data_IF_279829493527
#
_entry.id   IF_279829493527
#
_cell.length_a   1.000
_cell.length_b   1.000
_cell.length_c   1.000
_cell.angle_alpha   90.00
_cell.angle_beta   90.00
_cell.angle_gamma   90.00
#
_symmetry.space_group_name_H-M   'P 1'
#
loop_
_entity.id
_entity.type
_entity.pdbx_description
1 polymer ?
#
# COMPACT_ATOMS: atom_id res chain seq x y z
N UNK A 1 12.45 21.30 -68.40
CA UNK A 1 14.18 20.59 -68.57
C UNK A 1 15.03 21.98 -67.84
N UNK A 2 15.22 21.47 -66.30
CA UNK A 2 16.34 21.88 -65.32
C UNK A 2 16.01 23.48 -65.24
N UNK A 3 16.56 23.56 -64.27
CA UNK A 3 17.13 23.73 -62.89
C UNK A 3 17.46 24.66 -61.88
N UNK A 4 16.86 23.76 -60.65
CA UNK A 4 17.15 24.35 -59.27
C UNK A 4 18.52 25.77 -59.13
N UNK A 5 18.11 26.76 -57.94
CA UNK A 5 18.84 27.37 -56.91
C UNK A 5 18.11 28.16 -56.21
N UNK A 6 18.17 27.53 -54.92
CA UNK A 6 17.78 28.14 -53.56
C UNK A 6 17.36 29.40 -53.01
N UNK A 7 16.38 29.43 -51.89
CA UNK A 7 15.79 29.94 -51.12
C UNK A 7 15.61 29.56 -49.62
N UNK A 8 16.32 29.50 -48.33
CA UNK A 8 16.17 28.59 -47.04
C UNK A 8 14.33 29.84 -46.57
N UNK A 9 14.02 29.12 -45.64
CA UNK A 9 13.25 30.11 -44.68
C UNK A 9 13.91 28.97 -43.32
N UNK A 10 14.45 30.54 -42.79
CA UNK A 10 14.38 30.07 -40.96
C UNK A 10 13.12 30.55 -40.48
N UNK A 11 12.74 30.10 -39.40
CA UNK A 11 12.13 30.98 -38.30
C UNK A 11 10.27 30.06 -38.42
N UNK A 12 10.37 28.53 -37.99
CA UNK A 12 9.05 28.51 -36.90
C UNK A 12 9.18 27.42 -35.95
N UNK A 13 9.64 28.34 -35.00
CA UNK A 13 9.95 28.26 -33.26
C UNK A 13 9.18 29.02 -32.61
N UNK A 14 7.54 28.75 -33.07
CA UNK A 14 7.27 29.49 -31.58
C UNK A 14 5.33 28.86 -31.93
N UNK A 15 5.33 27.60 -31.65
CA UNK A 15 3.59 27.03 -31.31
C UNK A 15 4.06 26.38 -29.90
N UNK A 16 4.81 25.82 -30.02
CA UNK A 16 5.03 24.28 -29.13
C UNK A 16 5.21 25.19 -27.57
N UNK A 17 5.74 25.90 -26.73
CA UNK A 17 5.87 26.84 -25.65
C UNK A 17 4.17 27.06 -25.07
N UNK A 18 3.51 27.88 -26.02
CA UNK A 18 1.99 28.10 -25.25
C UNK A 18 0.97 26.95 -24.70
N UNK A 19 1.42 25.69 -25.72
CA UNK A 19 0.60 24.35 -24.93
C UNK A 19 0.82 23.66 -23.94
N UNK A 20 2.44 23.94 -23.35
CA UNK A 20 2.92 23.40 -22.48
C UNK A 20 2.55 23.98 -21.04
N UNK A 21 2.69 25.64 -21.56
CA UNK A 21 2.50 26.65 -20.13
C UNK A 21 1.20 26.40 -19.81
N UNK A 22 -0.12 25.70 -20.98
CA UNK A 22 -1.03 26.09 -20.26
C UNK A 22 -1.95 24.79 -19.63
N UNK A 23 -0.90 23.56 -19.86
CA UNK A 23 -0.73 22.45 -19.73
C UNK A 23 -0.21 22.10 -17.82
N UNK A 24 0.89 22.55 -18.03
CA UNK A 24 1.45 22.96 -16.09
C UNK A 24 0.62 24.32 -15.40
N UNK A 25 -0.14 25.06 -16.23
CA UNK A 25 -1.19 26.16 -15.49
C UNK A 25 -2.20 25.51 -15.25
N UNK A 26 -2.81 24.41 -15.82
CA UNK A 26 -4.03 23.75 -15.32
C UNK A 26 -3.64 22.44 -14.64
N UNK A 27 -2.41 22.22 -14.14
CA UNK A 27 -2.24 21.45 -13.31
C UNK A 27 -2.00 22.27 -11.52
N UNK A 28 -2.50 22.96 -11.91
CA UNK A 28 -1.78 24.81 -11.14
C UNK A 28 -3.18 24.82 -10.75
N UNK A 29 -4.69 24.16 -10.70
CA UNK A 29 -5.55 25.06 -10.38
C UNK A 29 -4.90 25.41 -8.02
N UNK A 30 -4.86 26.77 -8.15
CA UNK A 30 -5.19 26.98 -6.85
C UNK A 30 -6.10 26.92 -5.74
N UNK A 31 -6.39 25.81 -5.69
CA UNK A 31 -6.54 25.11 -4.19
C UNK A 31 -5.60 25.29 -2.94
N UNK A 32 -5.57 26.70 -2.62
CA UNK A 32 -5.01 27.43 -1.56
C UNK A 32 -4.15 26.46 -0.78
N UNK A 33 -3.04 26.88 -1.24
CA UNK A 33 -1.62 25.82 -0.96
C UNK A 33 -1.01 26.76 0.55
N UNK A 34 -1.45 26.27 1.52
CA UNK A 34 -0.84 26.52 2.79
C UNK A 34 0.41 25.98 3.23
N UNK A 35 1.37 26.95 3.40
CA UNK A 35 2.31 26.44 4.68
C UNK A 35 1.96 25.93 5.85
N UNK A 36 3.18 24.80 6.42
CA UNK A 36 3.29 24.21 7.57
C UNK A 36 3.38 25.49 8.17
N UNK A 37 4.20 26.52 8.29
CA UNK A 37 4.09 28.00 9.08
C UNK A 37 3.07 27.98 9.73
N UNK A 38 2.19 28.13 8.79
CA UNK A 38 0.71 28.54 9.06
C UNK A 38 0.13 27.58 10.33
N UNK A 39 0.41 26.39 10.31
CA UNK A 39 0.12 25.39 11.12
C UNK A 39 0.76 25.43 12.63
N UNK A 40 2.09 25.48 12.86
CA UNK A 40 2.52 25.82 13.59
C UNK A 40 2.47 27.10 14.52
N UNK A 41 1.76 28.17 13.85
CA UNK A 41 1.14 29.18 14.05
C UNK A 41 0.00 29.33 14.30
N UNK A 42 -0.75 27.91 14.78
CA UNK A 42 -2.10 28.07 15.46
C UNK A 42 -2.93 28.73 14.51
N UNK A 43 -3.02 29.02 13.33
CA UNK A 43 -4.31 29.46 12.67
C UNK A 43 -4.33 28.47 11.71
N UNK A 44 -4.83 27.24 12.63
CA UNK A 44 -5.79 25.88 11.66
C UNK A 44 -7.09 26.20 11.47
N UNK A 45 -7.75 26.48 10.42
CA UNK A 45 -8.73 26.53 10.44
C UNK A 45 -9.57 24.67 10.09
N UNK A 46 -11.15 25.18 10.95
CA UNK A 46 -11.56 23.40 10.76
C UNK A 46 -11.19 22.45 9.18
N UNK A 47 -10.74 21.12 10.09
CA UNK A 47 -10.36 20.38 9.11
C UNK A 47 -11.47 20.09 7.93
N UNK A 48 -11.72 19.78 7.42
CA UNK A 48 -12.18 19.32 6.21
C UNK A 48 -13.09 17.87 6.26
N UNK A 49 -14.14 17.98 6.82
CA UNK A 49 -14.89 16.40 7.54
C UNK A 49 -15.18 15.97 6.08
N UNK A 50 -14.89 14.71 5.87
CA UNK A 50 -15.71 13.75 4.47
C UNK A 50 -16.53 13.18 5.38
N UNK A 51 -17.71 12.27 4.48
CA UNK A 51 -18.54 11.56 5.05
C UNK A 51 -18.82 11.02 3.68
N UNK A 52 -18.29 9.45 3.53
CA UNK A 52 -18.96 8.99 2.13
C UNK A 52 -20.17 8.17 2.42
N UNK A 53 -20.93 8.25 1.36
CA UNK A 53 -21.61 6.81 1.02
C UNK A 53 -21.10 5.86 0.43
N UNK A 54 -21.06 4.83 1.64
CA UNK A 54 -20.33 3.14 1.69
C UNK A 54 -21.37 2.18 0.56
N UNK A 55 -21.23 2.05 -0.71
CA UNK A 55 -21.70 1.43 -1.22
C UNK A 55 -22.26 -0.48 -0.67
N UNK A 56 -23.63 -0.57 -0.32
CA UNK A 56 -23.98 -1.15 0.85
C UNK A 56 -23.39 -3.38 -0.05
N UNK A 57 -22.19 -3.53 0.92
CA UNK A 57 -21.96 -4.47 1.12
C UNK A 57 -22.93 -6.04 0.75
N UNK A 58 -22.71 -6.79 -0.70
CA UNK A 58 -23.69 -8.48 -0.80
C UNK A 58 -23.46 -8.79 0.83
N UNK A 59 -24.54 -9.96 0.49
CA UNK A 59 -24.64 -10.88 1.59
C UNK A 59 -23.49 -11.76 1.96
N UNK A 60 -22.73 -12.01 1.04
CA UNK A 60 -21.37 -13.00 1.04
C UNK A 60 -20.43 -12.30 1.32
N UNK A 61 -20.16 -10.70 1.50
CA UNK A 61 -19.72 -9.64 1.40
C UNK A 61 -19.55 -9.25 3.22
N UNK A 62 -20.47 -9.52 3.82
CA UNK A 62 -20.53 -9.11 5.17
C UNK A 62 -19.30 -10.23 6.07
N UNK A 63 -18.88 -8.97 6.64
CA UNK A 63 -17.89 -10.23 7.61
C UNK A 63 -19.02 -11.51 8.79
N UNK A 64 -18.64 -12.70 8.20
CA UNK A 64 -19.53 -13.49 8.91
C UNK A 64 -19.12 -13.48 10.56
N UNK A 65 -19.93 -13.30 11.23
CA UNK A 65 -19.80 -13.49 12.83
C UNK A 65 -19.30 -14.83 13.38
N UNK A 66 -19.51 -15.62 12.45
CA UNK A 66 -19.15 -17.29 12.32
C UNK A 66 -18.14 -18.07 11.26
N UNK A 67 -17.31 -18.15 11.66
CA UNK A 67 -15.97 -18.58 10.12
C UNK A 67 -16.73 -19.79 10.02
N UNK A 68 -17.99 -20.49 10.00
CA UNK A 68 -18.78 -21.61 10.04
C UNK A 68 -19.80 -21.73 8.48
N UNK A 69 -18.93 -22.10 7.75
CA UNK A 69 -20.18 -23.19 6.95
C UNK A 69 -20.69 -21.75 5.59
N UNK A 70 -20.48 -21.40 4.51
CA UNK A 70 -20.32 -21.71 3.54
C UNK A 70 -19.52 -23.05 3.27
N UNK A 71 -20.52 -24.29 2.86
CA UNK A 71 -19.81 -25.53 2.77
C UNK A 71 -18.88 -25.39 1.45
N UNK A 72 -17.57 -24.78 1.73
CA UNK A 72 -16.13 -24.54 1.05
C UNK A 72 -16.45 -26.05 0.25
N UNK A 73 -15.83 -25.97 -0.62
CA UNK A 73 -15.49 -27.44 -1.58
C UNK A 73 -13.93 -27.25 -0.84
N UNK A 74 -13.57 -28.77 -0.62
CA UNK A 74 -12.16 -29.21 -0.17
C UNK A 74 -11.01 -28.30 -0.93
N UNK A 75 -11.71 -27.65 -2.04
CA UNK A 75 -10.66 -26.73 -2.95
C UNK A 75 -11.21 -25.35 -2.38
N UNK A 76 -11.48 -25.10 -1.62
CA UNK A 76 -12.08 -23.11 -1.12
C UNK A 76 -12.64 -22.78 -2.62
N UNK A 77 -13.70 -23.21 -2.98
CA UNK A 77 -14.45 -23.11 -4.41
C UNK A 77 -15.94 -22.76 -3.45
N UNK A 78 -16.30 -21.82 -3.97
CA UNK A 78 -18.05 -22.04 -3.48
C UNK A 78 -18.97 -22.84 -4.51
N UNK A 79 -19.88 -23.12 -4.36
CA UNK A 79 -20.83 -24.12 -5.02
C UNK A 79 -21.01 -23.58 -6.31
N UNK A 80 -21.29 -24.36 -7.53
CA UNK A 80 -21.81 -24.10 -8.57
C UNK A 80 -22.93 -23.28 -8.56
N UNK A 81 -23.25 -22.37 -9.08
CA UNK A 81 -24.42 -22.01 -9.10
C UNK A 81 -25.21 -20.02 -9.34
N UNK A 82 -26.36 -19.40 -9.38
CA UNK A 82 -26.68 -18.42 -9.65
C UNK A 82 -25.88 -17.82 -8.27
N UNK A 83 -25.70 -17.39 -7.49
CA UNK A 83 -24.71 -16.78 -6.49
C UNK A 83 -23.43 -16.78 -7.21
N UNK A 84 -22.61 -17.77 -7.48
CA UNK A 84 -21.42 -17.83 -8.30
C UNK A 84 -21.49 -16.89 -9.41
N UNK A 85 -22.16 -17.59 -10.34
CA UNK A 85 -22.59 -16.90 -11.74
C UNK A 85 -22.73 -15.25 -11.54
N UNK A 86 -23.16 -14.61 -10.71
CA UNK A 86 -23.59 -13.31 -9.72
C UNK A 86 -22.48 -12.78 -9.40
N UNK A 87 -21.73 -13.68 -8.37
CA UNK A 87 -20.68 -12.84 -8.20
C UNK A 87 -19.32 -12.56 -9.28
N UNK A 88 -19.85 -13.11 -9.75
CA UNK A 88 -18.31 -13.19 -11.31
C UNK A 88 -18.66 -11.75 -12.11
N UNK A 89 -20.14 -12.03 -12.48
CA UNK A 89 -21.20 -11.06 -13.11
C UNK A 89 -20.80 -9.64 -13.30
N UNK A 90 -20.69 -9.51 -11.51
CA UNK A 90 -20.47 -8.23 -10.83
C UNK A 90 -18.89 -7.57 -11.45
N UNK A 91 -17.73 -8.41 -11.45
CA UNK A 91 -17.13 -8.04 -11.83
C UNK A 91 -16.87 -8.05 -13.27
N UNK A 92 -17.63 -8.21 -14.34
CA UNK A 92 -17.70 -9.13 -15.85
C UNK A 92 -16.25 -9.80 -15.94
N UNK A 93 -15.91 -11.03 -14.81
CA UNK A 93 -15.55 -12.29 -15.22
C UNK A 93 -16.80 -13.20 -15.56
N UNK A 94 -15.90 -14.68 -15.94
CA UNK A 94 -16.89 -15.70 -16.04
C UNK A 94 -16.36 -16.51 -15.03
N UNK A 95 -16.93 -17.33 -14.54
CA UNK A 95 -16.90 -18.58 -13.58
C UNK A 95 -15.61 -19.01 -13.68
N UNK A 96 -14.39 -19.70 -12.89
CA UNK A 96 -13.20 -20.34 -13.02
C UNK A 96 -13.17 -21.37 -13.70
N UNK A 97 -12.97 -21.93 -14.98
CA UNK A 97 -13.45 -23.09 -15.51
C UNK A 97 -12.60 -24.37 -14.08
N UNK A 98 -11.82 -24.61 -14.16
CA UNK A 98 -10.59 -25.59 -13.41
C UNK A 98 -11.00 -25.93 -11.52
N UNK A 99 -12.18 -26.40 -11.78
CA UNK A 99 -12.66 -26.08 -10.38
C UNK A 99 -12.24 -27.44 -9.85
N UNK A 100 -11.68 -28.73 -10.31
CA UNK A 100 -11.03 -29.71 -10.11
C UNK A 100 -10.28 -29.89 -8.90
N UNK A 101 -9.41 -28.61 -8.62
CA UNK A 101 -8.06 -28.67 -7.81
C UNK A 101 -8.00 -27.15 -7.34
N UNK A 102 -7.70 -27.28 -5.98
CA UNK A 102 -7.65 -25.93 -5.50
C UNK A 102 -6.91 -24.94 -6.17
N UNK A 103 -7.60 -24.20 -6.92
CA UNK A 103 -6.63 -22.60 -7.33
C UNK A 103 -5.81 -21.86 -5.83
N UNK A 104 -4.88 -21.73 -5.94
CA UNK A 104 -4.45 -21.17 -4.74
C UNK A 104 -4.31 -19.75 -4.90
N UNK A 105 -3.96 -18.78 -3.97
CA UNK A 105 -3.45 -17.08 -4.30
C UNK A 105 -2.59 -17.08 -3.36
N UNK A 106 -1.45 -16.91 -4.29
CA UNK A 106 0.12 -16.26 -3.49
C UNK A 106 -0.24 -14.69 -3.38
N UNK A 107 0.48 -14.26 -2.36
CA UNK A 107 0.46 -12.77 -2.03
C UNK A 107 1.54 -12.45 -1.96
N UNK A 108 2.32 -12.02 -2.83
CA UNK A 108 3.99 -11.50 -2.77
C UNK A 108 4.06 -10.03 -2.32
N UNK A 109 5.23 -9.77 -1.23
CA UNK A 109 5.53 -8.73 -0.62
C UNK A 109 7.12 -8.59 -0.25
N UNK A 110 7.47 -7.47 -0.47
CA UNK A 110 8.66 -6.98 -0.10
C UNK A 110 8.27 -6.45 1.10
N UNK A 111 9.45 -6.84 2.21
CA UNK A 111 9.49 -6.36 3.17
C UNK A 111 10.95 -5.68 3.94
N UNK A 112 10.88 -4.54 4.43
CA UNK A 112 11.78 -3.82 5.78
C UNK A 112 11.51 -4.24 6.56
N UNK A 113 11.02 -3.50 7.50
CA UNK A 113 10.76 -3.26 8.91
C UNK A 113 9.62 -3.22 9.47
N UNK A 114 8.48 -3.00 8.45
CA UNK A 114 6.76 -2.67 8.52
C UNK A 114 5.92 -4.44 9.23
N UNK A 115 6.99 -5.18 10.42
CA UNK A 115 6.18 -6.18 10.97
C UNK A 115 4.63 -5.93 11.47
N UNK A 116 4.18 -4.77 11.84
CA UNK A 116 3.01 -4.94 12.48
C UNK A 116 2.07 -5.12 11.23
N UNK A 117 2.90 -4.02 10.09
CA UNK A 117 1.90 -4.24 8.52
C UNK A 117 1.45 -5.35 7.95
N UNK A 118 2.79 -6.02 8.00
CA UNK A 118 2.30 -7.53 7.72
C UNK A 118 1.43 -8.69 8.64
N UNK A 119 1.65 -8.33 9.93
CA UNK A 119 0.49 -9.09 10.91
C UNK A 119 -0.74 -8.77 10.11
N UNK A 120 -1.18 -7.21 10.54
CA UNK A 120 -2.15 -6.85 10.04
C UNK A 120 -2.71 -7.47 8.07
N UNK A 121 -1.32 -7.76 7.47
CA UNK A 121 -1.87 -8.07 6.11
C UNK A 121 -2.43 -9.77 6.17
N UNK A 122 -1.27 -10.73 6.79
CA UNK A 122 -1.71 -11.86 7.21
C UNK A 122 -3.08 -12.24 7.81
N UNK A 123 -3.69 -11.56 8.83
CA UNK A 123 -4.34 -11.50 9.62
C UNK A 123 -5.43 -10.93 9.10
N UNK A 124 -5.99 -9.81 7.85
CA UNK A 124 -6.82 -9.53 7.42
C UNK A 124 -7.42 -10.50 5.90
N UNK A 125 -6.16 -10.68 5.13
CA UNK A 125 -6.25 -11.29 3.55
C UNK A 125 -6.28 -13.14 4.13
N UNK A 126 -6.52 -13.45 5.27
CA UNK A 126 -6.76 -14.68 5.64
C UNK A 126 -7.04 -15.43 4.67
N UNK A 127 -7.77 -15.42 3.49
CA UNK A 127 -8.04 -16.01 2.51
C UNK A 127 -7.24 -16.41 1.30
N UNK A 128 -5.93 -15.74 1.34
CA UNK A 128 -4.29 -15.97 0.73
C UNK A 128 -4.26 -17.53 1.33
N UNK A 129 -3.34 -18.16 0.30
CA UNK A 129 -3.14 -19.62 0.76
C UNK A 129 -1.68 -19.70 1.05
N UNK A 130 -0.48 -19.14 0.70
CA UNK A 130 0.66 -18.27 0.97
C UNK A 130 1.09 -16.92 0.66
N UNK A 131 1.68 -16.41 1.41
CA UNK A 131 2.50 -15.28 1.98
C UNK A 131 3.89 -15.75 1.23
N UNK A 132 4.38 -14.57 0.08
CA UNK A 132 5.70 -14.82 -0.10
C UNK A 132 6.53 -13.44 0.48
N UNK A 133 7.16 -13.61 1.69
CA UNK A 133 7.56 -12.85 2.20
C UNK A 133 9.28 -12.53 1.89
N UNK A 134 10.07 -11.58 0.80
CA UNK A 134 11.36 -11.36 0.63
C UNK A 134 11.61 -10.29 1.89
N UNK A 135 12.94 -10.78 2.41
CA UNK A 135 13.05 -9.22 2.71
C UNK A 135 14.88 -9.43 2.67
N UNK A 136 15.64 -8.40 2.71
CA UNK A 136 16.96 -7.98 2.50
C UNK A 136 17.69 -7.51 3.60
N UNK A 137 18.81 -8.24 3.54
CA UNK A 137 19.74 -7.52 4.69
C UNK A 137 20.82 -6.02 4.78
N UNK A 138 19.88 -5.50 3.31
CA UNK A 138 20.43 -4.15 2.89
C UNK A 138 18.88 -3.69 2.49
N UNK A 139 18.93 -2.06 2.96
CA UNK A 139 18.14 -1.26 2.45
C UNK A 139 18.08 -0.44 0.42
N UNK A 140 17.26 -0.42 -0.40
CA UNK A 140 16.90 0.20 -1.24
C UNK A 140 17.88 1.28 -1.33
N UNK A 141 18.69 1.64 -0.48
CA UNK A 141 19.54 2.65 -0.32
C UNK A 141 21.04 2.17 -0.09
N UNK A 142 21.38 1.16 0.34
CA UNK A 142 22.78 0.49 0.20
C UNK A 142 23.00 0.43 1.89
N UNK A 143 22.12 0.19 2.85
CA UNK A 143 22.56 0.29 3.96
C UNK A 143 22.07 -0.74 4.72
N UNK A 144 22.96 -1.57 5.37
CA UNK A 144 22.90 -3.17 6.43
C UNK A 144 21.86 -2.83 7.37
N UNK A 145 20.85 -3.54 7.06
CA UNK A 145 19.94 -3.89 8.00
C UNK A 145 19.33 -5.13 8.63
N UNK A 146 19.50 -5.65 9.57
CA UNK A 146 19.15 -7.15 10.16
C UNK A 146 17.98 -7.72 9.13
N UNK A 147 17.30 -8.82 9.20
CA UNK A 147 16.53 -9.27 8.71
C UNK A 147 15.00 -9.57 9.83
N UNK A 148 14.36 -8.34 9.59
CA UNK A 148 13.73 -8.25 10.73
C UNK A 148 12.45 -9.62 10.94
N UNK A 149 11.82 -9.86 9.75
CA UNK A 149 10.62 -10.93 10.21
C UNK A 149 11.57 -12.19 10.46
N UNK A 150 12.89 -12.54 10.12
CA UNK A 150 13.80 -13.56 10.75
C UNK A 150 14.12 -13.73 12.44
N UNK A 151 13.97 -12.73 12.60
CA UNK A 151 14.83 -11.95 14.31
C UNK A 151 13.45 -12.07 15.03
N UNK A 152 12.30 -11.77 14.02
CA UNK A 152 10.90 -11.65 14.89
C UNK A 152 10.45 -12.90 14.52
N UNK A 153 10.45 -14.20 13.78
CA UNK A 153 10.06 -15.14 13.24
C UNK A 153 8.66 -15.83 14.79
N UNK A 154 8.89 -15.79 15.53
CA UNK A 154 7.70 -16.13 16.43
C UNK A 154 6.38 -15.22 16.35
N UNK A 155 6.98 -13.94 15.93
CA UNK A 155 5.05 -12.97 15.66
C UNK A 155 4.42 -13.31 14.82
N UNK A 156 4.52 -14.32 14.19
CA UNK A 156 3.99 -15.05 13.03
C UNK A 156 3.47 -16.66 13.21
N UNK A 157 3.63 -16.95 14.20
CA UNK A 157 3.70 -18.70 14.45
C UNK A 157 2.25 -19.04 13.59
N UNK A 158 0.98 -18.34 14.14
CA UNK A 158 -0.19 -18.51 13.54
C UNK A 158 -0.37 -18.57 12.32
N UNK A 159 0.21 -18.17 11.49
CA UNK A 159 0.54 -17.68 9.84
C UNK A 159 1.61 -18.69 9.67
N UNK A 160 2.85 -19.15 9.77
CA UNK A 160 3.68 -19.85 9.62
C UNK A 160 3.64 -21.05 8.66
N UNK A 161 2.41 -21.73 8.30
CA UNK A 161 1.68 -23.03 7.42
C UNK A 161 1.84 -21.88 6.31
N UNK A 162 1.25 -20.49 6.23
CA UNK A 162 1.34 -19.90 5.05
C UNK A 162 2.05 -18.83 4.19
N UNK A 163 3.51 -18.92 5.55
CA UNK A 163 4.29 -18.24 5.31
C UNK A 163 5.43 -18.66 4.42
N UNK A 164 6.13 -17.83 3.32
CA UNK A 164 7.11 -18.41 2.46
C UNK A 164 8.06 -17.42 2.79
N UNK A 165 8.78 -17.33 3.75
CA UNK A 165 10.11 -16.33 3.64
C UNK A 165 11.22 -16.47 2.82
N UNK A 166 11.76 -15.86 2.21
CA UNK A 166 12.80 -15.84 2.31
C UNK A 166 14.16 -14.91 1.67
N UNK A 167 15.11 -14.78 1.86
CA UNK A 167 16.23 -13.43 2.23
C UNK A 167 16.89 -13.42 0.64
N UNK A 168 16.91 -12.39 0.24
CA UNK A 168 16.89 -12.28 -1.15
C UNK A 168 18.08 -12.11 -1.21
N UNK A 169 18.70 -13.19 -2.72
CA UNK A 169 20.08 -12.79 -2.82
C UNK A 169 20.34 -11.99 -3.39
N UNK A 170 21.41 -11.06 -3.59
CA UNK A 170 21.92 -10.08 -4.75
C UNK A 170 23.49 -10.72 -4.90
N UNK A 171 23.58 -11.92 -4.40
CA UNK A 171 25.25 -12.19 -5.14
C UNK A 171 25.81 -12.05 -6.08
N UNK A 172 26.57 -11.25 -6.66
CA UNK A 172 27.24 -10.20 -7.93
C UNK A 172 26.41 -9.50 -8.44
N UNK A 173 25.22 -8.98 -8.00
CA UNK A 173 24.99 -7.52 -8.43
C UNK A 173 25.03 -6.57 -8.23
N UNK A 174 25.08 -5.66 -9.09
CA UNK A 174 25.00 -4.13 -8.96
C UNK A 174 24.04 -3.10 -9.33
N UNK A 175 24.03 -2.55 -8.83
CA UNK A 175 22.49 -1.53 -9.11
C UNK A 175 23.07 0.03 -9.43
N UNK A 176 22.32 0.53 -10.31
CA UNK A 176 22.70 1.73 -11.06
C UNK A 176 22.31 3.55 -9.91
N UNK A 177 20.80 2.72 -9.24
CA UNK A 177 20.12 3.75 -8.50
C UNK A 177 19.05 2.53 -7.47
N UNK A 178 18.16 3.29 -6.70
CA UNK A 178 17.87 2.78 -5.36
C UNK A 178 15.92 1.45 -6.67
N UNK A 179 15.62 2.47 -7.55
CA UNK A 179 14.58 1.95 -8.73
C UNK A 179 15.49 0.60 -9.72
N UNK A 180 16.15 0.62 -9.58
CA UNK A 180 16.77 -0.71 -10.21
C UNK A 180 17.05 -1.89 -9.33
N UNK A 181 17.36 -1.45 -8.06
CA UNK A 181 17.44 -2.49 -7.16
C UNK A 181 15.74 -2.73 -6.47
N UNK A 182 15.13 -2.23 -6.26
CA UNK A 182 13.55 -2.73 -5.98
C UNK A 182 12.84 -3.00 -7.03
N UNK A 183 13.21 -3.05 -8.62
CA UNK A 183 12.94 -3.72 -9.91
C UNK A 183 13.77 -5.32 -9.41
N UNK A 184 14.79 -5.33 -9.14
CA UNK A 184 14.63 -6.72 -9.02
C UNK A 184 14.88 -7.17 -7.94
N UNK A 185 14.83 -6.59 -6.68
CA UNK A 185 13.70 -7.20 -5.48
C UNK A 185 12.62 -7.64 -5.58
N UNK A 186 11.64 -6.98 -6.43
CA UNK A 186 10.65 -6.97 -6.73
C UNK A 186 10.20 -8.56 -7.75
N UNK A 187 11.09 -8.39 -8.51
CA UNK A 187 11.44 -9.86 -9.47
C UNK A 187 11.91 -10.98 -8.73
N UNK A 188 12.43 -10.73 -7.88
CA UNK A 188 12.77 -12.02 -7.10
C UNK A 188 11.81 -12.79 -6.53
N UNK A 189 11.27 -11.90 -6.11
CA UNK A 189 9.55 -12.35 -5.06
C UNK A 189 8.96 -13.92 -6.12
N UNK A 190 9.04 -13.43 -7.57
CA UNK A 190 8.64 -14.43 -8.85
C UNK A 190 10.45 -15.62 -8.67
N UNK A 191 11.61 -14.81 -9.23
CA UNK A 191 12.70 -15.67 -9.96
C UNK A 191 13.44 -16.29 -8.92
N UNK A 192 13.35 -16.23 -7.50
CA UNK A 192 14.33 -16.89 -6.43
C UNK A 192 12.93 -17.77 -6.00
N UNK A 193 11.94 -17.23 -5.57
CA UNK A 193 11.23 -18.27 -5.05
C UNK A 193 10.12 -19.37 -5.57
N UNK A 194 9.63 -18.75 -6.91
CA UNK A 194 8.33 -20.10 -7.16
C UNK A 194 9.60 -21.37 -7.83
N UNK A 195 10.75 -20.78 -8.69
CA UNK A 195 11.31 -22.27 -9.00
C UNK A 195 11.25 -23.01 -7.73
N UNK A 196 11.43 -23.17 -6.53
CA UNK A 196 12.07 -23.39 -5.38
C UNK A 196 10.86 -23.89 -4.59
N UNK A 197 9.45 -23.70 -4.97
CA UNK A 197 8.32 -24.36 -4.47
C UNK A 197 7.68 -25.71 -5.03
N UNK A 198 7.47 -26.79 -3.75
CA UNK A 198 7.51 -28.05 -3.49
C UNK A 198 5.99 -28.23 -3.12
N UNK A 199 5.80 -29.55 -3.65
CA UNK A 199 4.91 -30.40 -3.01
C UNK A 199 3.44 -29.35 -3.04
N UNK A 200 2.85 -28.67 -1.94
CA UNK A 200 1.63 -28.27 -1.65
C UNK A 200 2.16 -26.80 -1.95
N UNK A 201 2.86 -26.51 -1.68
CA UNK A 201 3.30 -24.74 -2.17
C UNK A 201 4.09 -24.33 -3.65
N UNK A 202 3.85 -25.65 -4.88
CA UNK A 202 3.79 -25.99 -5.89
C UNK A 202 2.88 -25.15 -6.42
N UNK A 203 3.30 -24.21 -7.56
CA UNK A 203 1.99 -23.12 -8.18
C UNK A 203 1.63 -24.26 -9.48
N UNK A 204 0.10 -24.20 -9.19
CA UNK A 204 -0.65 -25.07 -10.04
C UNK A 204 -1.26 -24.13 -11.76
N UNK A 205 -0.98 -23.95 -13.18
CA UNK A 205 -1.81 -23.35 -13.69
C UNK A 205 -3.02 -22.83 -13.30
N UNK A 206 -2.98 -21.24 -13.74
CA UNK A 206 -4.58 -20.27 -13.39
C UNK A 206 -4.71 -20.20 -11.92
N UNK A 207 -3.59 -20.39 -11.05
CA UNK A 207 -3.17 -20.02 -9.34
C UNK A 207 -3.09 -18.24 -9.55
N UNK A 208 -3.75 -17.69 -8.45
CA UNK A 208 -3.66 -16.31 -8.48
C UNK A 208 -2.38 -16.09 -7.87
N UNK A 209 -2.05 -14.97 -8.45
CA UNK A 209 -0.61 -13.80 -7.96
C UNK A 209 -1.08 -12.73 -7.83
N UNK A 210 -0.96 -12.01 -6.96
CA UNK A 210 -1.09 -10.73 -6.29
C UNK A 210 0.46 -10.47 -5.92
N UNK A 211 0.60 -9.11 -6.03
CA UNK A 211 2.20 -8.57 -6.05
C UNK A 211 1.45 -7.22 -5.63
N UNK A 212 2.19 -6.41 -4.32
CA UNK A 212 1.71 -5.47 -3.64
C UNK A 212 2.83 -4.66 -2.41
N UNK A 213 2.55 -3.89 -2.04
CA UNK A 213 3.25 -2.96 -0.52
C UNK A 213 2.61 -3.97 0.32
N UNK A 214 3.08 -4.01 1.47
CA UNK A 214 2.71 -4.25 2.75
C UNK A 214 1.49 -3.90 3.10
N UNK A 215 1.67 -2.39 3.23
CA UNK A 215 0.19 -1.59 3.40
C UNK A 215 -0.76 -1.50 2.31
N UNK A 216 -0.70 -2.17 1.36
CA UNK A 216 -1.83 -2.60 0.68
C UNK A 216 -2.30 -3.63 0.51
N UNK A 217 -4.08 -3.42 1.13
CA UNK A 217 -4.77 -4.49 1.91
C UNK A 217 -5.35 -4.90 0.83
N UNK A 218 -5.80 -6.04 0.68
CA UNK A 218 -7.18 -6.70 0.00
C UNK A 218 -8.10 -7.26 0.59
N UNK A 219 -9.08 -6.72 0.34
CA UNK A 219 -10.32 -7.44 0.51
C UNK A 219 -10.76 -8.50 0.11
N UNK A 220 -11.39 -9.41 1.98
CA UNK A 220 -11.59 -10.76 1.65
C UNK A 220 -12.45 -11.00 0.33
N UNK A 221 -13.47 -10.18 0.00
CA UNK A 221 -14.31 -10.79 -1.04
C UNK A 221 -14.07 -10.96 -2.24
N UNK A 222 -12.43 -9.74 -2.84
CA UNK A 222 -11.97 -9.77 -3.49
C UNK A 222 -10.77 -10.64 -4.42
N UNK A 223 -10.71 -11.01 -2.47
CA UNK A 223 -9.75 -12.65 -2.99
C UNK A 223 -10.87 -13.71 -3.12
N UNK A 224 -11.80 -13.83 -2.65
CA UNK A 224 -12.88 -15.08 -2.65
C UNK A 224 -13.50 -15.18 -4.63
N UNK A 225 -13.79 -13.86 -4.84
CA UNK A 225 -13.55 -13.34 -6.46
C UNK A 225 -12.84 -13.96 -7.39
N UNK A 226 -11.23 -13.99 -6.97
CA UNK A 226 -10.59 -13.91 -7.57
C UNK A 226 -10.14 -15.19 -7.46
N UNK A 227 -10.68 -15.78 -6.73
CA UNK A 227 -10.32 -17.71 -6.78
C UNK A 227 -11.43 -18.33 -7.35
N UNK A 228 -12.42 -17.35 -7.30
CA UNK A 228 -13.58 -18.63 -8.18
C UNK A 228 -14.03 -18.03 -9.17
N UNK A 229 -13.82 -16.91 -9.98
CA UNK A 229 -14.14 -16.30 -11.06
C UNK A 229 -12.89 -16.29 -12.30
N UNK A 230 -12.90 -16.50 -13.54
CA UNK A 230 -11.65 -15.72 -14.77
C UNK A 230 -11.10 -14.67 -14.71
N UNK A 231 -10.42 -13.96 -13.92
CA UNK A 231 -9.70 -13.19 -13.81
C UNK A 231 -8.80 -12.98 -15.11
N UNK A 232 -8.88 -11.11 -15.41
CA UNK A 232 -8.06 -11.21 -16.93
C UNK A 232 -6.34 -11.21 -16.22
N UNK A 233 -5.42 -11.47 -17.83
CA UNK A 233 -3.96 -11.57 -17.16
C UNK A 233 -3.16 -10.56 -16.32
N UNK A 234 -3.85 -9.28 -16.35
CA UNK A 234 -3.68 -8.36 -15.79
C UNK A 234 -4.65 -7.10 -15.03
N UNK A 235 -5.03 -7.57 -13.74
CA UNK A 235 -5.90 -6.60 -12.92
C UNK A 235 -5.17 -6.15 -11.81
N UNK A 236 -5.83 -4.67 -12.07
CA UNK A 236 -5.31 -3.76 -11.22
C UNK A 236 -6.35 -3.46 -10.41
N UNK A 237 -6.04 -3.48 -8.98
CA UNK A 237 -6.76 -3.36 -7.89
C UNK A 237 -6.80 -2.09 -6.92
N UNK A 238 -8.07 -0.95 -7.15
CA UNK A 238 -7.32 0.23 -6.55
C UNK A 238 -7.89 0.08 -5.49
N UNK A 239 -7.35 0.39 -4.61
CA UNK A 239 -7.73 0.66 -2.72
C UNK A 239 -7.84 1.94 -2.10
N UNK A 240 -8.76 1.99 -1.35
CA UNK A 240 -8.77 3.62 -0.85
C UNK A 240 -7.60 3.96 -0.22
N UNK A 241 -7.18 5.13 -0.48
CA UNK A 241 -5.97 5.70 -0.14
C UNK A 241 -5.90 6.27 1.30
N UNK A 242 -5.70 5.76 2.55
CA UNK A 242 -5.38 6.33 3.64
C UNK A 242 -3.76 6.71 4.24
N UNK A 243 -3.63 7.63 5.04
CA UNK A 243 -2.72 8.45 5.55
C UNK A 243 -2.12 7.90 6.87
N UNK A 244 -1.20 7.51 7.60
CA UNK A 244 -0.83 7.35 8.84
C UNK A 244 -2.21 7.06 9.56
N UNK A 245 -3.11 6.71 9.47
CA UNK A 245 -4.25 6.12 9.87
C UNK A 245 -5.33 6.11 9.24
N UNK A 246 -6.72 5.21 9.60
CA UNK A 246 -7.79 5.03 8.74
C UNK A 246 -8.87 6.25 9.09
N UNK A 247 -8.62 7.09 9.60
CA UNK A 247 -9.28 8.79 9.87
C UNK A 247 -8.46 9.45 8.74
N UNK A 248 -7.60 9.23 8.27
CA UNK A 248 -7.22 10.80 7.46
C UNK A 248 -7.10 9.88 6.01
N UNK A 249 -7.73 10.26 5.13
CA UNK A 249 -7.47 10.09 3.57
C UNK A 249 -7.40 11.11 2.90
N UNK A 250 -6.21 10.17 1.97
CA UNK A 250 -5.79 11.05 1.06
C UNK A 250 -6.82 12.03 0.25
N UNK A 251 -6.19 13.16 -0.24
CA UNK A 251 -7.32 13.87 -0.99
C UNK A 251 -8.19 13.82 -1.86
N UNK A 252 -9.37 14.18 -2.35
CA UNK A 252 -9.96 13.63 -3.91
C UNK A 252 -9.19 13.85 -4.85
N UNK A 253 -9.49 12.91 -6.19
CA UNK A 253 -8.56 12.96 -7.19
C UNK A 253 -7.57 11.93 -6.79
N UNK A 254 -7.29 12.08 -5.90
CA UNK A 254 -5.89 10.84 -5.20
C UNK A 254 -6.26 9.98 -4.37
N UNK A 255 -7.71 10.19 -3.67
CA UNK A 255 -8.46 9.14 -2.67
C UNK A 255 -8.20 7.68 -3.33
N UNK A 256 -7.96 6.95 -4.41
CA UNK A 256 -7.84 5.66 -5.09
C UNK A 256 -6.44 5.63 -4.97
N UNK A 257 -5.37 4.54 -4.56
CA UNK A 257 -4.33 3.83 -4.84
C UNK A 257 -4.52 2.73 -6.09
N UNK A 258 -3.72 2.85 -7.18
CA UNK A 258 -4.14 2.42 -8.23
C UNK A 258 -3.27 0.53 -8.03
N UNK A 259 -3.21 0.28 -6.70
CA UNK A 259 -2.44 -1.11 -6.43
C UNK A 259 -2.80 -1.94 -5.71
N UNK A 260 -2.82 -3.22 -5.00
CA UNK A 260 -2.03 -4.30 -5.37
C UNK A 260 -2.57 -4.60 -6.88
N UNK A 261 -1.89 -5.37 -8.02
CA UNK A 261 -1.84 -6.30 -8.61
C UNK A 261 -1.93 -7.71 -8.75
N UNK A 262 -2.57 -8.06 -9.58
CA UNK A 262 -3.01 -9.26 -9.87
C UNK A 262 -2.67 -9.79 -10.96
N UNK A 263 -2.22 -10.73 -11.22
CA UNK A 263 -2.24 -11.69 -12.30
C UNK A 263 -2.47 -13.68 -11.96
N UNK A 264 -2.16 -14.42 -12.75
CA UNK A 264 -2.44 -15.71 -12.77
C UNK A 264 -1.13 -16.47 -12.87
N UNK A 265 -1.06 -17.53 -12.53
CA UNK A 265 0.70 -18.88 -12.81
C UNK A 265 -0.24 -19.16 -14.16
N UNK A 266 1.18 -19.16 -14.91
CA UNK A 266 0.66 -19.61 -16.54
C UNK A 266 2.54 -20.63 -16.54
N UNK A 267 3.14 -20.49 -15.70
CA UNK A 267 4.34 -21.32 -16.06
C UNK A 267 5.65 -20.64 -15.47
N UNK A 268 6.87 -20.68 -15.65
CA UNK A 268 7.70 -20.08 -14.87
C UNK A 268 8.14 -19.07 -16.43
N UNK A 269 8.41 -19.24 -17.18
CA UNK A 269 8.47 -18.60 -18.04
C UNK A 269 7.66 -17.38 -18.93
N UNK A 270 6.29 -18.39 -18.94
CA UNK A 270 5.27 -17.51 -19.16
C UNK A 270 4.57 -16.44 -18.27
N UNK A 271 4.45 -16.49 -16.94
CA UNK A 271 4.10 -15.78 -16.12
C UNK A 271 4.71 -14.29 -15.73
N UNK A 272 3.61 -13.52 -15.97
CA UNK A 272 4.32 -12.08 -16.10
C UNK A 272 4.66 -11.80 -14.78
N UNK A 273 5.87 -11.03 -15.11
CA UNK A 273 7.29 -11.27 -13.63
C UNK A 273 6.74 -9.91 -12.69
N UNK A 274 6.42 -9.83 -11.70
CA UNK A 274 6.53 -8.70 -10.86
C UNK A 274 6.35 -7.04 -11.03
N UNK A 275 7.75 -6.76 -10.98
CA UNK A 275 8.03 -5.20 -11.75
C UNK A 275 7.12 -5.12 -12.78
N UNK A 276 6.97 -5.75 -14.06
CA UNK A 276 6.45 -5.91 -15.13
C UNK A 276 4.43 -5.71 -15.03
N UNK A 277 4.42 -6.54 -13.82
CA UNK A 277 3.07 -6.28 -13.16
C UNK A 277 2.41 -5.22 -13.30
N UNK A 278 3.69 -4.77 -11.36
CA UNK A 278 3.24 -3.22 -11.11
C UNK A 278 3.01 -2.26 -12.30
N UNK A 279 4.23 -1.95 -13.16
CA UNK A 279 4.54 -1.06 -14.05
C UNK A 279 3.47 -1.12 -15.58
N UNK A 280 2.70 -2.39 -15.50
CA UNK A 280 2.20 -2.31 -17.02
C UNK A 280 0.83 -1.40 -16.78
N UNK A 281 -0.12 -1.76 -17.81
CA UNK A 281 -1.36 -1.04 -18.21
C UNK A 281 -2.67 -2.37 -17.43
N UNK A 282 -3.32 -1.95 -17.12
CA UNK A 282 -4.48 -2.94 -16.30
C UNK A 282 -5.14 -3.67 -17.83
N UNK A 283 -5.57 -4.28 -17.98
CA UNK A 283 -6.44 -5.31 -18.31
C UNK A 283 -8.16 -4.59 -17.93
N UNK A 284 -7.73 -5.36 -16.33
CA UNK A 284 -9.14 -5.45 -15.69
C UNK A 284 -9.05 -4.09 -14.87
N UNK A 285 -9.95 -3.17 -14.49
CA UNK A 285 -9.59 -1.95 -12.77
C UNK A 285 -10.62 -2.82 -12.30
N UNK A 286 -10.43 -3.19 -10.91
CA UNK A 286 -11.37 -3.05 -9.44
C UNK A 286 -11.56 -1.98 -8.50
N UNK A 287 -12.36 -1.53 -8.11
CA UNK A 287 -12.91 -0.51 -7.39
C UNK A 287 -13.38 -0.50 -5.92
N UNK A 288 -12.37 0.14 -5.33
CA UNK A 288 -12.33 -0.01 -3.83
C UNK A 288 -12.12 -1.70 -3.36
N UNK A 289 -10.99 -2.47 -3.76
CA UNK A 289 -10.54 -3.64 -3.96
C UNK A 289 -9.97 -3.44 -2.31
N UNK A 290 -9.89 -2.94 -1.81
CA UNK A 290 -9.53 -3.10 0.04
C UNK A 290 -8.83 -1.20 0.39
N UNK A 291 -7.54 -1.35 1.32
CA UNK A 291 -7.18 -0.18 1.78
C UNK A 291 -5.40 -0.26 1.47
N UNK A 292 -5.20 1.36 1.17
CA UNK A 292 -3.93 1.43 1.16
C UNK A 292 -3.66 2.48 2.54
N UNK A 293 -2.68 2.14 3.11
CA UNK A 293 -2.56 2.61 4.78
C UNK A 293 -1.19 3.47 4.56
N UNK A 294 -0.31 4.55 3.69
CA UNK A 294 1.01 4.68 3.84
C UNK A 294 1.49 5.29 4.84
N UNK A 295 2.35 4.92 5.48
CA UNK A 295 3.18 5.59 6.99
C UNK A 295 1.75 5.49 8.13
N UNK A 296 1.15 4.26 8.11
CA UNK A 296 0.13 3.80 9.03
C UNK A 296 1.28 2.90 10.05
N UNK A 297 1.80 3.37 10.72
CA UNK A 297 2.73 3.12 12.03
C UNK A 297 2.44 3.21 13.69
N UNK A 298 2.54 2.05 14.07
CA UNK A 298 2.54 2.14 15.78
C UNK A 298 3.88 2.97 16.33
N UNK A 299 4.83 3.36 15.59
CA UNK A 299 6.33 4.12 16.05
C UNK A 299 6.32 5.27 15.21
N UNK A 300 6.57 5.46 15.59
CA UNK A 300 7.29 7.38 14.87
C UNK A 300 8.54 7.38 14.22
N UNK A 301 9.13 6.29 14.59
CA UNK A 301 10.31 6.26 14.25
C UNK A 301 10.47 5.45 13.03
N UNK A 302 9.20 4.61 12.90
CA UNK A 302 9.23 3.83 11.47
C UNK A 302 8.89 4.31 10.41
N UNK A 303 8.44 5.83 10.57
CA UNK A 303 7.71 6.91 9.41
C UNK A 303 9.75 7.19 9.21
N UNK A 304 10.24 7.73 10.03
CA UNK A 304 11.70 8.18 9.64
C UNK A 304 12.20 7.71 9.32
N UNK A 305 12.60 5.94 9.53
CA UNK A 305 13.04 4.69 8.77
C UNK A 305 12.29 4.34 7.62
N UNK A 306 11.23 4.61 7.11
CA UNK A 306 10.37 4.60 5.67
C UNK A 306 11.71 5.49 4.65
N UNK A 307 11.25 6.70 5.34
CA UNK A 307 11.66 7.72 4.36
C UNK A 307 12.83 7.79 4.36
N UNK A 308 13.93 6.99 5.02
CA UNK A 308 15.24 6.85 4.71
C UNK A 308 15.65 5.92 4.29
N UNK A 309 15.07 4.73 3.69
CA UNK A 309 15.20 3.78 3.39
C UNK A 309 14.91 3.47 1.88
N UNK A 310 13.22 4.20 1.51
CA UNK A 310 12.68 3.68 0.08
C UNK A 310 13.36 4.44 -1.13
N UNK A 311 12.95 4.18 -1.98
CA UNK A 311 13.17 3.90 -3.36
C UNK A 311 13.54 6.05 -3.47
N UNK A 312 12.55 6.59 -3.47
CA UNK A 312 12.38 8.18 -3.43
C UNK A 312 13.36 9.11 -2.26
N UNK A 313 15.18 9.28 -2.68
CA UNK A 313 15.65 9.49 -1.80
C UNK A 313 15.50 10.78 -2.27
N UNK A 314 15.06 11.67 -3.13
CA UNK A 314 14.84 13.35 -2.61
C UNK A 314 14.03 13.29 -1.98
N UNK A 315 13.56 12.76 -1.16
CA UNK A 315 12.41 12.79 -0.14
C UNK A 315 13.53 12.60 1.16
N UNK A 316 14.37 12.24 1.65
CA UNK A 316 15.18 11.96 2.58
C UNK A 316 15.84 13.19 2.90
N UNK A 317 15.18 14.52 3.69
CA UNK A 317 15.31 15.84 3.72
C UNK A 317 15.57 15.91 5.48
N UNK A 318 16.18 16.74 6.64
CA UNK A 318 16.07 16.80 7.75
C UNK A 318 14.56 17.45 7.99
N UNK A 319 13.83 18.00 7.11
CA UNK A 319 12.79 18.74 7.37
C UNK A 319 11.58 16.94 7.30
N UNK A 320 11.86 16.17 6.56
CA UNK A 320 10.88 14.91 6.28
C UNK A 320 11.27 13.95 7.44
N UNK A 321 12.08 14.19 7.94
CA UNK A 321 12.83 13.28 8.80
C UNK A 321 12.84 13.80 10.36
N UNK A 322 12.58 15.08 10.75
CA UNK A 322 12.73 15.33 12.33
C UNK A 322 11.25 14.87 12.30
N UNK A 323 11.04 14.18 13.68
CA UNK A 323 10.16 13.31 14.73
C UNK A 323 8.97 14.61 15.25
N UNK A 324 9.45 15.46 15.55
CA UNK A 324 8.95 16.95 15.83
C UNK A 324 7.82 17.28 15.05
N UNK A 325 8.48 17.30 14.22
CA UNK A 325 7.34 17.83 12.27
C UNK A 325 6.68 16.80 12.27
N UNK A 326 7.18 15.59 12.09
CA UNK A 326 6.40 14.30 11.60
C UNK A 326 4.89 14.22 12.29
N UNK A 327 5.40 14.16 14.09
CA UNK A 327 4.09 14.16 15.06
C UNK A 327 3.33 15.73 15.08
N UNK A 328 3.83 16.45 14.69
CA UNK A 328 2.95 17.79 13.91
C UNK A 328 1.96 17.78 12.59
N UNK A 329 2.59 16.75 11.92
CA UNK A 329 2.20 16.97 10.41
C UNK A 329 0.81 15.77 10.96
N UNK A 330 0.81 14.95 11.57
CA UNK A 330 0.08 13.72 11.58
C UNK A 330 -1.18 13.90 12.50
N UNK A 331 -0.41 14.68 13.42
CA UNK A 331 -1.76 15.51 14.71
C UNK A 331 -2.86 16.27 13.49
N UNK A 332 -2.20 17.05 12.46
CA UNK A 332 -3.13 17.78 11.82
C UNK A 332 -3.35 17.52 10.29
N UNK A 333 -2.88 16.28 10.37
CA UNK A 333 -3.79 15.73 9.18
C UNK A 333 -3.00 16.32 8.06
N UNK A 334 -1.76 16.55 7.96
CA UNK A 334 -0.51 17.64 6.88
C UNK A 334 0.11 16.41 6.37
N UNK A 335 0.15 16.13 5.29
CA UNK A 335 0.76 15.42 4.23
C UNK A 335 2.22 15.40 4.40
N UNK A 336 3.23 14.16 4.79
CA UNK A 336 4.33 14.06 5.47
C UNK A 336 5.64 14.95 4.80
N UNK A 337 5.49 15.52 3.14
CA UNK A 337 6.25 15.98 2.36
C UNK A 337 5.63 17.25 1.68
N UNK A 338 4.68 17.93 3.09
CA UNK A 338 3.92 19.13 2.53
C UNK A 338 3.33 19.46 1.51
N UNK A 339 2.65 17.92 0.93
CA UNK A 339 2.19 18.39 -0.54
C UNK A 339 0.46 18.88 -0.16
N UNK A 340 0.00 18.77 0.71
CA UNK A 340 -1.18 19.49 1.11
C UNK A 340 -1.86 18.81 2.34
N UNK A 341 -3.33 18.94 2.15
CA UNK A 341 -4.08 18.44 3.24
C UNK A 341 -4.64 16.96 3.40
N UNK A 342 -4.85 16.40 4.61
CA UNK A 342 -5.75 15.04 4.75
C UNK A 342 -7.14 15.20 4.60
N UNK A 343 -7.81 14.50 4.15
CA UNK A 343 -9.01 14.70 4.73
C UNK A 343 -9.63 13.31 6.10
N UNK A 344 -10.38 14.28 6.75
CA UNK A 344 -10.67 13.69 8.36
C UNK A 344 -11.88 12.65 8.36
N UNK A 345 -12.33 11.50 8.46
CA UNK A 345 -13.06 11.13 8.29
C UNK A 345 -13.04 10.31 9.88
N UNK A 346 -14.35 11.57 10.19
CA UNK A 346 -14.49 10.54 12.10
C UNK A 346 -15.31 9.31 11.93
N UNK A 347 -15.24 8.47 13.17
CA UNK A 347 -15.70 7.21 13.05
C UNK A 347 -15.75 6.62 11.79
N UNK A 348 -14.58 6.60 11.55
CA UNK A 348 -14.48 5.24 9.61
C UNK A 348 -14.85 3.98 10.00
N UNK A 349 -15.62 3.66 9.27
CA UNK A 349 -16.65 2.30 9.17
C UNK A 349 -16.04 1.17 7.97
N UNK A 350 -15.75 2.21 7.01
CA UNK A 350 -14.65 1.45 6.47
C UNK A 350 -13.15 1.30 6.49
N UNK A 351 -12.66 0.48 7.39
CA UNK A 351 -11.80 -0.53 7.89
C UNK A 351 -11.17 -1.63 7.83
N UNK A 352 -10.39 -2.62 7.90
CA UNK A 352 -9.70 -3.78 8.05
C UNK A 352 -10.72 -4.51 8.98
N UNK A 353 -11.76 -5.17 9.13
CA UNK A 353 -12.26 -5.77 10.11
C UNK A 353 -11.50 -6.92 11.29
N UNK A 354 -10.43 -7.38 10.21
CA UNK A 354 -8.83 -7.76 11.75
C UNK A 354 -8.49 -6.74 12.38
N UNK A 355 -8.50 -5.20 12.07
CA UNK A 355 -8.36 -4.16 13.52
C UNK A 355 -9.14 -4.01 14.29
N UNK A 356 -10.53 -4.54 13.66
CA UNK A 356 -11.93 -4.20 14.31
C UNK A 356 -11.93 -5.31 16.23
N UNK A 357 -11.59 -6.43 14.90
CA UNK A 357 -12.02 -7.81 16.29
C UNK A 357 -10.79 -7.31 17.25
N UNK A 358 -9.53 -7.21 16.95
CA UNK A 358 -7.49 -7.14 17.36
C UNK A 358 -8.10 -5.91 18.09
N UNK A 359 -8.61 -5.27 18.19
CA UNK A 359 -8.34 -3.40 18.63
C UNK A 359 -7.21 -3.05 19.67
N UNK A 360 -7.05 -4.16 20.84
CA UNK A 360 -5.92 -4.20 21.91
C UNK A 360 -4.34 -4.07 21.21
N UNK A 361 -4.02 -5.06 19.85
CA UNK A 361 -3.14 -5.02 19.14
C UNK A 361 -3.07 -3.69 18.11
N UNK A 362 -4.42 -3.32 17.83
CA UNK A 362 -4.14 -2.39 16.20
C UNK A 362 -4.89 -1.26 16.22
N UNK A 363 -5.46 -0.97 17.42
CA UNK A 363 -6.60 0.15 17.46
C UNK A 363 -5.67 1.45 17.13
N UNK A 364 -4.06 2.15 17.54
CA UNK A 364 -3.82 2.75 17.20
C UNK A 364 -4.09 3.59 15.73
N UNK A 365 -3.64 2.24 14.61
CA UNK A 365 -4.64 2.73 13.33
C UNK A 365 -5.73 3.76 13.12
N UNK A 366 -6.58 3.32 13.89
CA UNK A 366 -7.88 3.95 14.05
C UNK A 366 -8.26 5.45 13.67
N UNK A 367 -7.60 5.62 14.57
CA UNK A 367 -7.37 7.50 14.80
C UNK A 367 -5.54 7.70 15.48
N UNK A 368 -5.59 9.27 15.23
CA UNK A 368 -4.56 10.18 15.67
C UNK A 368 -4.47 11.02 16.84
N UNK A 369 -5.55 10.84 17.22
CA UNK A 369 -6.07 11.88 18.12
C UNK A 369 -5.51 12.75 19.58
N UNK A 370 -4.32 11.47 20.02
CA UNK A 370 -4.04 11.84 21.25
C UNK A 370 -2.94 13.14 21.23
N UNK A 371 -2.73 13.81 21.52
CA UNK A 371 -1.03 13.60 22.10
C UNK A 371 0.01 12.85 22.16
N UNK A 372 0.99 12.74 22.04
CA UNK A 372 1.31 11.69 21.30
C UNK A 372 1.06 10.61 19.78
N UNK A 373 0.38 11.08 19.21
CA UNK A 373 -0.73 11.02 17.93
C UNK A 373 -0.86 9.36 17.86
N UNK A 374 -1.44 8.78 19.34
CA UNK A 374 -1.17 6.91 19.28
C UNK A 374 -0.02 6.75 18.65
N UNK A 375 0.94 6.69 18.64
CA UNK A 375 2.07 6.54 18.25
C UNK A 375 2.97 5.96 20.10
N UNK A 376 3.61 4.73 19.95
CA UNK A 376 3.89 3.86 21.13
C UNK A 376 5.18 5.20 21.38
N UNK A 377 5.93 5.30 20.55
CA UNK A 377 7.69 5.74 21.12
C UNK A 377 7.70 7.34 21.20
N UNK A 378 6.64 8.23 21.61
CA UNK A 378 7.14 10.52 21.21
C UNK A 378 6.73 10.68 22.43
N UNK A 379 7.08 9.84 24.04
CA UNK A 379 7.10 9.82 24.99
C UNK A 379 8.50 11.62 25.37
N UNK A 380 9.46 11.14 24.88
CA UNK A 380 10.05 12.09 25.05
C UNK A 380 9.69 13.43 24.27
N UNK A 381 9.58 13.84 22.90
CA UNK A 381 9.14 14.58 22.38
C UNK A 381 7.74 15.52 22.95
N UNK A 382 6.87 14.69 23.98
CA UNK A 382 5.78 15.71 24.21
C UNK A 382 6.61 16.24 25.53
N UNK A 383 7.23 15.49 26.62
CA UNK A 383 8.02 16.01 27.60
C UNK A 383 8.26 17.34 27.46
N UNK A 384 9.15 17.52 26.29
CA UNK A 384 9.88 18.45 26.06
C UNK A 384 8.90 19.76 25.28
N UNK A 385 8.24 19.40 24.76
CA UNK A 385 6.74 20.17 24.20
C UNK A 385 6.36 21.22 25.36
N UNK A 386 6.08 19.88 26.84
CA UNK A 386 5.50 20.51 28.39
C UNK A 386 6.54 21.52 29.14
N UNK A 387 7.78 20.96 28.48
CA UNK A 387 8.62 21.66 29.42
C UNK A 387 9.20 23.38 29.19
N UNK A 388 8.97 23.14 27.41
CA UNK A 388 9.08 24.53 27.03
C UNK A 388 8.02 26.00 26.56
N UNK A 389 6.56 25.21 27.32
CA UNK A 389 5.20 26.06 26.91
C UNK A 389 5.49 27.00 28.04
N UNK A 390 4.25 27.98 27.59
CA UNK A 390 4.20 29.20 28.56
C UNK A 390 4.36 29.52 29.70
N UNK A 391 4.48 28.49 30.43
CA UNK A 391 4.65 28.27 31.87
C UNK A 391 5.81 27.95 33.03
N UNK A 392 6.97 28.26 32.46
CA UNK A 392 8.47 27.76 32.98
C UNK A 392 9.20 29.49 32.67
N UNK A 393 8.38 30.33 32.94
CA UNK A 393 9.24 31.73 33.43
C UNK A 393 9.45 31.41 35.37
N UNK A 394 10.09 31.20 35.83
CA UNK A 394 10.60 30.99 36.89
C UNK A 394 9.93 32.43 37.85
N UNK A 395 9.67 31.62 39.34
CA UNK A 395 9.72 32.73 39.89
C UNK A 395 10.97 33.29 40.83
N UNK A 396 11.48 34.40 39.89
CA UNK A 396 12.40 34.97 40.85
C UNK A 396 12.17 35.61 41.88
N UNK A 397 12.32 34.64 42.88
CA UNK A 397 12.16 35.56 44.45
C UNK A 397 13.46 36.56 43.92
N UNK A 398 13.65 37.89 44.43
CA UNK A 398 14.79 38.67 44.47
C UNK A 398 14.33 40.03 45.39
#
# INVERSE_FOLDING_TARGET
MSLVMFSKPMGRVLIGVISLVVILALLFHEDAHRSFDDVLDGRVPDVKSWSPKLPKLPSWSQPQEDHTSFTSSPFGFMPDGPELDAMCTRYRWETYPHRYQRRKIYDLVLLNDELDSLALRMGQMHDVDYFVVVESDLTFSDHQKPLHVLDNWAMFNENHHKMIRVTLNMTGQTFGDAWARETFSRNAMFDQVFPNLQNEQAPNNGDVIIVGDVDELVRPEILIAMRNCQITERVKLWTRFYYYSFQWLHPEGHAEWGHPDATFFQGLNDTILPQSLRTGGATTDIYSAGWHCSYCFGDLQAIVNKVKSFSHQEMNTPDFTDPSKILQRVRNGVDLFNRGNLYRIDKNLDVPDFVTRNIDRFGWILNRDGEDGGFRDTWDLISREQSNGPGSVGATTG
#
